data_IF_852603088677
#
_entry.id   IF_852603088677
#
_cell.length_a   1.000
_cell.length_b   1.000
_cell.length_c   1.000
_cell.angle_alpha   90.00
_cell.angle_beta   90.00
_cell.angle_gamma   90.00
#
_symmetry.space_group_name_H-M   'P 1'
#
loop_
_entity.id
_entity.type
_entity.pdbx_description
1 polymer ?
#
# COMPACT_ATOMS: atom_id res chain seq x y z
N UNK A 1 57.58 18.68 29.01
CA UNK A 1 57.53 17.60 27.94
C UNK A 1 56.16 17.13 27.51
N UNK A 2 55.78 17.55 26.75
CA UNK A 2 54.72 16.71 25.74
C UNK A 2 54.85 15.92 25.43
N UNK A 3 54.64 14.18 25.76
CA UNK A 3 54.68 13.34 24.84
C UNK A 3 53.36 13.27 23.71
N UNK A 4 54.42 13.56 22.94
CA UNK A 4 53.31 13.18 21.14
C UNK A 4 53.07 11.94 21.78
N UNK A 5 51.87 11.39 21.92
CA UNK A 5 51.30 9.92 21.70
C UNK A 5 50.90 9.81 19.82
N UNK A 6 52.26 8.80 20.29
CA UNK A 6 51.96 8.58 18.48
C UNK A 6 50.73 7.61 17.89
N UNK A 7 50.44 7.89 17.15
CA UNK A 7 49.04 7.10 16.43
C UNK A 7 48.88 5.63 16.09
N UNK A 8 50.09 4.82 16.26
CA UNK A 8 50.80 3.77 16.46
C UNK A 8 50.34 2.99 18.11
N UNK A 9 50.71 4.06 18.93
CA UNK A 9 50.26 3.79 20.40
C UNK A 9 49.11 3.71 20.62
N UNK A 10 48.33 4.69 19.84
CA UNK A 10 46.62 4.74 19.90
C UNK A 10 46.29 3.44 19.82
N UNK A 11 46.66 3.06 18.09
CA UNK A 11 46.05 2.11 17.98
C UNK A 11 46.30 1.16 18.42
N UNK A 12 47.02 0.95 19.40
CA UNK A 12 47.53 -0.68 19.83
C UNK A 12 46.95 -0.92 21.17
N UNK A 13 46.67 0.46 22.18
CA UNK A 13 45.81 0.65 23.36
C UNK A 13 44.39 0.12 22.97
N UNK A 14 43.38 0.78 21.68
CA UNK A 14 42.28 0.65 20.78
C UNK A 14 42.31 -0.90 21.06
N UNK A 15 43.20 -1.80 20.09
CA UNK A 15 42.74 -2.97 19.98
C UNK A 15 43.05 -4.13 21.26
N UNK A 16 43.56 -3.32 22.01
CA UNK A 16 43.39 -4.16 23.68
C UNK A 16 42.11 -4.23 24.43
N UNK A 17 41.11 -3.03 23.93
CA UNK A 17 40.12 -2.43 25.06
C UNK A 17 39.05 -3.05 23.73
N UNK A 18 38.29 -4.52 24.92
CA UNK A 18 37.11 -5.11 24.41
C UNK A 18 35.86 -4.43 23.94
N UNK A 19 35.94 -3.17 24.71
CA UNK A 19 34.76 -2.04 24.36
C UNK A 19 35.17 -1.20 22.91
N UNK A 20 36.38 -0.79 22.61
CA UNK A 20 36.48 -0.01 21.78
C UNK A 20 36.66 -1.17 20.10
N UNK A 21 36.71 -2.82 20.30
CA UNK A 21 36.31 -3.19 19.38
C UNK A 21 34.86 -3.91 19.18
N UNK A 22 34.43 -3.45 19.99
CA UNK A 22 33.05 -3.77 20.04
C UNK A 22 32.33 -2.89 19.64
N UNK A 23 32.56 -1.48 19.99
CA UNK A 23 32.23 0.19 19.34
C UNK A 23 32.59 0.31 17.92
N UNK A 24 33.56 -0.24 17.34
CA UNK A 24 34.72 -0.06 16.16
C UNK A 24 33.53 -1.39 14.51
N UNK A 25 33.22 -2.46 15.80
CA UNK A 25 32.28 -3.67 14.93
C UNK A 25 31.07 -3.16 14.73
N UNK A 26 30.26 -2.24 15.46
CA UNK A 26 28.97 -1.49 15.63
C UNK A 26 29.09 -0.01 14.56
N UNK A 27 30.34 0.38 14.30
CA UNK A 27 30.35 1.32 13.44
C UNK A 27 30.70 0.85 12.18
N UNK A 28 32.04 -0.22 11.72
CA UNK A 28 31.58 -0.92 10.74
C UNK A 28 29.90 -1.06 10.43
N UNK A 29 29.64 -2.35 11.22
CA UNK A 29 28.67 -2.53 10.83
C UNK A 29 27.61 -1.65 10.45
N UNK A 30 27.55 -0.36 10.92
CA UNK A 30 26.32 0.75 10.28
C UNK A 30 27.14 1.24 8.90
N UNK A 31 28.19 1.21 8.71
CA UNK A 31 28.85 1.63 7.58
C UNK A 31 28.29 0.61 6.44
N UNK A 32 28.11 -0.64 6.54
CA UNK A 32 27.81 -1.46 5.96
C UNK A 32 26.66 -1.08 5.41
N UNK A 33 25.68 -1.71 6.63
CA UNK A 33 24.01 -1.32 6.24
C UNK A 33 23.72 0.20 5.17
N UNK A 34 24.36 1.20 5.94
CA UNK A 34 24.58 2.64 4.68
C UNK A 34 24.78 2.35 3.20
N UNK A 35 25.57 1.72 3.29
CA UNK A 35 26.21 1.30 1.61
C UNK A 35 24.75 0.51 1.04
N UNK A 36 24.69 -0.57 1.89
CA UNK A 36 23.55 -1.63 1.39
C UNK A 36 22.05 -0.93 1.16
N UNK A 37 21.94 -0.28 1.57
CA UNK A 37 20.66 0.71 2.09
C UNK A 37 20.67 1.64 0.54
N UNK A 38 21.66 2.52 0.03
CA UNK A 38 21.61 3.06 -0.81
C UNK A 38 21.63 1.97 -2.10
N UNK A 39 22.17 1.02 -1.90
CA UNK A 39 22.53 0.67 -3.20
C UNK A 39 20.91 -0.43 -3.61
N UNK A 40 20.02 -1.04 -2.72
CA UNK A 40 19.04 -1.66 -2.62
C UNK A 40 18.04 -0.41 -3.21
N UNK A 41 18.23 0.97 -2.90
CA UNK A 41 17.04 2.16 -2.28
C UNK A 41 17.36 2.99 -4.25
N UNK A 42 15.96 3.16 -4.70
CA UNK A 42 16.15 3.66 -6.45
C UNK A 42 16.01 5.41 -6.08
N UNK A 43 17.29 5.75 -6.76
CA UNK A 43 16.87 7.89 -6.24
C UNK A 43 15.73 8.02 -6.73
N UNK A 44 14.71 7.39 -7.19
CA UNK A 44 13.54 7.94 -7.41
C UNK A 44 12.61 7.76 -6.12
N UNK A 45 12.98 6.86 -5.58
CA UNK A 45 11.93 6.17 -4.19
C UNK A 45 12.74 7.73 -3.04
N UNK A 46 14.23 8.21 -3.07
CA UNK A 46 14.96 8.88 -2.48
C UNK A 46 14.10 10.51 -2.70
N UNK A 47 13.50 10.43 -3.89
CA UNK A 47 12.75 11.82 -4.32
C UNK A 47 11.44 11.94 -3.70
N UNK A 48 10.80 10.89 -4.22
CA UNK A 48 9.44 10.42 -3.84
C UNK A 48 9.05 10.47 -2.30
N UNK A 49 10.14 10.00 -1.48
CA UNK A 49 10.11 10.20 -0.18
C UNK A 49 9.09 11.38 0.84
N UNK A 50 9.33 12.50 0.29
CA UNK A 50 8.60 13.74 0.47
C UNK A 50 7.59 13.99 0.00
N UNK A 51 6.82 13.42 -1.37
CA UNK A 51 6.09 13.65 -1.80
C UNK A 51 5.00 12.99 -1.40
N UNK A 52 3.52 13.54 -0.74
CA UNK A 52 2.52 13.06 -0.36
C UNK A 52 1.84 12.21 -1.56
N UNK A 53 1.72 12.61 -2.69
CA UNK A 53 1.10 11.73 -3.72
C UNK A 53 1.69 10.60 -3.98
N UNK A 54 2.82 10.30 -3.38
CA UNK A 54 3.48 9.29 -3.98
C UNK A 54 3.42 7.94 -2.96
N UNK A 55 2.60 8.46 -1.79
CA UNK A 55 1.74 7.64 -0.84
C UNK A 55 0.87 7.52 -0.86
N UNK A 56 -0.31 8.05 -1.89
CA UNK A 56 -1.40 7.85 -1.20
C UNK A 56 -1.91 6.46 -1.67
N UNK A 57 -1.57 5.89 -2.42
CA UNK A 57 -1.93 4.15 -2.44
C UNK A 57 -1.01 3.30 -1.69
N UNK A 58 -0.33 3.85 -0.37
CA UNK A 58 -0.48 3.21 0.41
C UNK A 58 -1.25 3.44 2.11
N UNK A 59 -1.70 1.62 2.48
CA UNK A 59 -2.82 1.68 3.20
C UNK A 59 -2.44 3.04 4.38
N UNK A 60 -3.01 3.49 4.97
CA UNK A 60 -2.93 4.07 6.07
C UNK A 60 -3.05 3.65 7.30
N UNK A 61 -1.71 3.73 8.64
CA UNK A 61 -1.80 3.02 9.20
C UNK A 61 -1.44 1.41 9.77
N UNK A 62 -1.30 0.74 8.47
CA UNK A 62 -0.93 -0.59 8.33
C UNK A 62 0.31 -1.17 9.05
N UNK A 63 0.22 -1.99 9.52
CA UNK A 63 1.58 -2.56 10.11
C UNK A 63 1.99 -3.00 9.81
N UNK A 64 3.44 -2.83 9.60
CA UNK A 64 4.68 -3.86 8.59
C UNK A 64 4.62 -5.10 8.40
N UNK A 65 4.48 -5.62 7.59
CA UNK A 65 4.64 -7.20 7.66
C UNK A 65 5.23 -7.85 8.49
N UNK A 66 6.34 -7.18 8.90
CA UNK A 66 7.45 -7.82 9.45
C UNK A 66 7.18 -8.32 11.24
N UNK A 67 5.87 -7.46 11.04
CA UNK A 67 4.99 -7.67 13.06
C UNK A 67 4.42 -9.36 12.99
N UNK A 68 4.02 -10.00 11.46
CA UNK A 68 3.39 -11.02 11.48
C UNK A 68 4.57 -12.13 12.24
N UNK A 69 5.93 -11.96 12.46
CA UNK A 69 6.93 -12.85 12.59
C UNK A 69 6.76 -12.88 13.70
N UNK A 70 6.30 -11.79 14.79
CA UNK A 70 6.07 -11.77 15.95
C UNK A 70 4.48 -11.85 16.65
N UNK A 71 3.89 -12.23 15.35
CA UNK A 71 2.48 -11.77 16.15
C UNK A 71 1.44 -13.36 16.22
N UNK A 72 0.85 -13.62 17.40
CA UNK A 72 0.25 -14.98 16.84
C UNK A 72 -0.74 -14.94 15.82
N UNK A 73 -1.39 -13.62 15.45
CA UNK A 73 -2.77 -13.78 15.19
C UNK A 73 -2.11 -12.90 13.61
N UNK A 74 -2.65 -13.55 12.45
CA UNK A 74 -2.14 -13.18 11.23
C UNK A 74 -3.14 -11.61 11.04
N UNK A 75 -2.20 -10.59 10.83
CA UNK A 75 -2.77 -9.35 10.71
C UNK A 75 -2.65 -9.00 8.77
N UNK A 76 -3.37 -8.51 8.17
CA UNK A 76 -3.60 -8.50 6.81
C UNK A 76 -2.47 -7.22 6.51
N UNK A 77 -1.81 -8.18 5.38
CA UNK A 77 -0.73 -7.41 4.68
C UNK A 77 -1.03 -6.26 3.45
N UNK A 78 -0.30 -5.31 3.18
CA UNK A 78 -0.31 -4.51 2.04
C UNK A 78 -0.59 -5.74 0.62
N UNK A 79 -1.30 -5.83 -0.13
CA UNK A 79 -1.43 -6.69 -1.17
C UNK A 79 -2.03 -5.94 -2.26
N UNK A 80 -1.28 -5.80 -3.62
CA UNK A 80 -2.02 -5.33 -5.00
C UNK A 80 -2.50 -6.39 -5.78
N UNK A 81 -4.23 -6.02 -5.88
CA UNK A 81 -4.59 -6.67 -6.83
C UNK A 81 -4.34 -6.83 -8.28
N UNK A 82 -3.33 -7.44 -8.81
CA UNK A 82 -3.19 -7.34 -10.68
C UNK A 82 -4.03 -8.29 -11.24
N UNK A 83 -4.06 -7.77 -12.54
CA UNK A 83 -4.87 -8.98 -13.42
C UNK A 83 -6.14 -9.37 -13.81
N UNK A 84 -7.46 -8.55 -13.59
CA UNK A 84 -8.65 -8.56 -13.37
C UNK A 84 -9.31 -9.65 -14.37
N UNK A 85 -9.72 -10.29 -14.12
CA UNK A 85 -10.52 -11.32 -15.19
C UNK A 85 -11.74 -9.84 -15.80
N UNK A 86 -11.39 -9.98 -16.88
CA UNK A 86 -12.55 -9.12 -17.55
C UNK A 86 -13.68 -9.31 -18.51
N UNK A 87 -14.87 -9.01 -18.44
CA UNK A 87 -16.31 -9.42 -18.99
C UNK A 87 -16.45 -8.02 -19.57
N UNK A 88 -17.00 -8.40 -20.78
CA UNK A 88 -17.92 -7.58 -21.44
C UNK A 88 -19.06 -7.78 -22.23
N UNK A 89 -19.71 -7.26 -21.82
CA UNK A 89 -21.61 -6.99 -22.45
C UNK A 89 -21.97 -5.79 -22.99
N UNK A 90 -22.44 -6.28 -23.72
CA UNK A 90 -23.48 -4.98 -24.64
C UNK A 90 -24.81 -5.01 -24.68
N UNK A 91 -25.62 -4.91 -23.86
CA UNK A 91 -26.86 -4.59 -23.76
C UNK A 91 -27.66 -3.23 -23.57
N UNK A 92 -28.68 -3.10 -24.97
CA UNK A 92 -29.47 -2.18 -25.40
C UNK A 92 -28.99 -0.71 -25.27
N UNK A 93 -27.76 -0.65 -26.07
CA UNK A 93 -26.76 0.75 -26.40
C UNK A 93 -26.12 0.63 -25.40
N UNK A 94 -25.99 -0.14 -23.88
CA UNK A 94 -25.09 0.00 -23.00
C UNK A 94 -24.39 -0.61 -23.09
N UNK A 95 -22.82 -0.43 -22.84
CA UNK A 95 -21.28 -1.13 -22.82
C UNK A 95 -21.49 -1.04 -21.07
N UNK A 96 -21.38 -2.85 -20.44
CA UNK A 96 -21.24 -2.72 -19.53
C UNK A 96 -19.48 -3.38 -19.58
N UNK A 97 -18.60 -3.05 -18.82
CA UNK A 97 -17.06 -3.58 -18.82
C UNK A 97 -17.32 -3.89 -17.02
N UNK A 98 -16.75 -5.58 -16.54
CA UNK A 98 -16.90 -5.83 -15.72
C UNK A 98 -15.84 -6.45 -15.65
N UNK A 99 -14.46 -5.66 -14.01
CA UNK A 99 -13.42 -6.50 -14.09
C UNK A 99 -13.73 -7.54 -12.44
N UNK A 100 -13.68 -8.48 -12.34
CA UNK A 100 -13.61 -9.24 -11.47
C UNK A 100 -11.86 -9.46 -10.92
N UNK A 101 -12.17 -9.38 -9.35
CA UNK A 101 -10.45 -10.15 -8.84
C UNK A 101 -11.61 -11.33 -7.92
N UNK A 102 -10.33 -12.13 -8.14
CA UNK A 102 -10.69 -13.39 -6.98
C UNK A 102 -9.55 -13.19 -5.93
N UNK A 103 -10.26 -12.76 -4.39
CA UNK A 103 -8.68 -12.76 -3.09
C UNK A 103 -9.35 -14.03 -2.66
N UNK A 104 -8.05 -14.37 -2.33
CA UNK A 104 -8.05 -15.49 -1.24
C UNK A 104 -7.15 -15.16 -0.30
N UNK A 105 -8.18 -14.71 0.76
CA UNK A 105 -8.29 -13.83 2.56
C UNK A 105 -7.87 -14.80 3.06
N UNK A 106 -6.49 -14.89 3.50
CA UNK A 106 -6.09 -15.58 4.71
C UNK A 106 -5.67 -14.78 5.79
N UNK A 107 -5.99 -13.84 6.04
CA UNK A 107 -5.81 -13.56 7.17
C UNK A 107 -7.02 -13.18 8.63
N UNK A 108 -6.23 -13.09 10.02
CA UNK A 108 -7.45 -12.87 11.03
C UNK A 108 -8.14 -12.14 11.00
N UNK A 109 -7.10 -10.70 10.60
CA UNK A 109 -7.86 -9.30 11.00
C UNK A 109 -8.53 -8.59 9.59
N UNK A 110 -9.38 -7.83 9.58
CA UNK A 110 -9.81 -6.78 8.67
C UNK A 110 -8.28 -6.05 7.80
N UNK A 111 -8.58 -5.76 6.74
CA UNK A 111 -7.59 -4.42 6.19
C UNK A 111 -7.93 -3.19 6.90
N UNK A 112 -6.76 -2.87 6.88
CA UNK A 112 -7.36 -1.22 7.21
C UNK A 112 -7.59 -0.73 6.66
N UNK A 113 -7.52 -0.86 5.30
CA UNK A 113 -8.15 0.30 4.31
C UNK A 113 -8.10 -0.61 2.90
N UNK A 114 -8.94 -0.41 2.00
CA UNK A 114 -9.19 -0.57 0.57
C UNK A 114 -9.06 0.46 -0.42
N UNK A 115 -8.02 0.15 -1.11
CA UNK A 115 -7.56 1.32 -2.12
C UNK A 115 -7.96 1.24 -3.33
N UNK A 116 -8.79 1.69 -3.90
CA UNK A 116 -9.52 1.64 -5.47
C UNK A 116 -9.06 2.52 -6.48
N UNK A 117 -7.76 2.56 -7.53
CA UNK A 117 -7.17 3.60 -7.91
C UNK A 117 -8.18 3.19 -9.62
N UNK A 118 -8.29 3.46 -10.20
CA UNK A 118 -9.35 3.66 -11.71
C UNK A 118 -9.30 4.75 -12.65
N UNK A 119 -9.17 4.11 -14.03
CA UNK A 119 -8.89 4.62 -15.08
C UNK A 119 -9.93 4.79 -15.70
N UNK A 120 -10.95 5.34 -16.55
CA UNK A 120 -11.86 5.18 -16.82
C UNK A 120 -11.87 6.01 -18.84
N UNK A 121 -12.46 5.67 -19.41
CA UNK A 121 -12.51 6.11 -20.74
C UNK A 121 -13.92 5.82 -21.18
N UNK A 122 -14.45 6.73 -21.13
CA UNK A 122 -16.48 6.91 -21.65
C UNK A 122 -16.64 8.21 -22.34
N UNK A 123 -17.77 8.07 -23.09
CA UNK A 123 -18.78 9.22 -23.49
C UNK A 123 -19.87 9.23 -22.97
N UNK A 124 -21.22 10.07 -23.03
CA UNK A 124 -22.22 10.38 -22.11
C UNK A 124 -22.39 10.04 -20.61
N UNK A 125 -23.11 9.50 -20.70
CA UNK A 125 -23.27 9.02 -19.00
C UNK A 125 -22.60 7.99 -18.78
N UNK A 126 -21.90 8.12 -17.54
CA UNK A 126 -21.27 6.48 -17.31
C UNK A 126 -21.53 6.37 -15.60
N UNK A 127 -22.05 5.17 -15.03
CA UNK A 127 -21.92 4.87 -13.84
C UNK A 127 -20.74 3.89 -13.47
N UNK A 128 -19.72 3.59 -12.34
CA UNK A 128 -19.27 3.20 -12.21
C UNK A 128 -19.38 2.58 -10.55
N UNK A 129 -19.77 1.25 -10.47
CA UNK A 129 -20.20 0.33 -9.31
C UNK A 129 -18.78 -1.02 -8.99
N UNK A 130 -19.01 -0.27 -7.81
CA UNK A 130 -17.86 -1.58 -6.85
C UNK A 130 -18.72 -2.42 -6.01
N UNK A 131 -18.53 -3.32 -5.86
CA UNK A 131 -18.99 -4.87 -5.11
C UNK A 131 -17.86 -5.61 -4.27
N UNK A 132 -18.28 -5.91 -3.58
CA UNK A 132 -17.53 -7.24 -3.08
C UNK A 132 -18.94 -8.27 -2.26
N UNK A 133 -18.26 -9.79 -3.03
CA UNK A 133 -18.83 -10.58 -3.18
C UNK A 133 -17.85 -11.45 -2.36
N UNK A 134 -18.93 -12.14 -1.08
CA UNK A 134 -18.25 -12.62 0.25
C UNK A 134 -18.62 -14.30 -0.68
N UNK A 135 -17.22 -15.57 0.63
CA UNK A 135 -17.72 -16.54 -0.10
C UNK A 135 -18.86 -17.14 0.14
N UNK A 136 -20.01 -16.21 0.87
CA UNK A 136 -22.02 -16.84 1.65
C UNK A 136 -22.49 -16.86 0.62
N UNK A 137 -21.81 -15.94 -0.78
CA UNK A 137 -23.10 -15.16 -1.87
C UNK A 137 -23.37 -13.79 -1.53
N UNK A 138 -23.55 -13.77 -0.40
CA UNK A 138 -23.47 -11.99 0.13
C UNK A 138 -22.95 -11.14 -0.87
N UNK A 139 -23.16 -10.27 -1.49
CA UNK A 139 -22.64 -8.96 -2.66
C UNK A 139 -22.91 -7.76 -1.49
N UNK A 140 -21.65 -6.93 -1.17
CA UNK A 140 -21.71 -5.92 -0.30
C UNK A 140 -21.21 -4.52 -1.11
N UNK A 141 -22.40 -3.58 -1.80
CA UNK A 141 -22.00 -2.40 -2.50
C UNK A 141 -21.01 -1.18 -1.96
N UNK A 142 -19.71 -1.58 -2.58
CA UNK A 142 -18.87 -0.84 -1.89
C UNK A 142 -18.82 1.39 -2.03
N UNK A 143 -18.89 0.87 -3.12
CA UNK A 143 -19.29 2.13 -4.22
C UNK A 143 -20.29 2.33 -5.18
N UNK A 144 -20.58 3.48 -5.45
CA UNK A 144 -21.30 3.84 -6.92
C UNK A 144 -21.35 5.39 -7.15
N UNK A 145 -20.41 5.56 -7.94
CA UNK A 145 -19.47 6.32 -9.09
C UNK A 145 -20.48 7.10 -9.91
N UNK A 146 -21.51 8.30 -9.82
CA UNK A 146 -21.69 8.81 -11.43
C UNK A 146 -20.63 9.49 -12.13
N UNK A 147 -20.17 9.04 -12.97
CA UNK A 147 -19.40 9.93 -14.21
C UNK A 147 -20.10 11.02 -14.47
N UNK A 148 -19.36 12.44 -14.31
CA UNK A 148 -19.90 13.71 -15.05
C UNK A 148 -20.11 13.17 -16.68
N UNK A 149 -21.20 13.93 -17.28
CA UNK A 149 -22.15 13.70 -18.25
C UNK A 149 -21.34 14.70 -19.26
N UNK A 150 -20.69 13.60 -20.40
CA UNK A 150 -19.75 14.73 -21.58
C UNK A 150 -20.41 13.94 -23.21
N UNK A 151 -20.32 14.66 -24.09
CA UNK A 151 -21.13 14.80 -25.43
C UNK A 151 -19.54 14.06 -25.87
N UNK A 152 -18.20 14.60 -25.77
CA UNK A 152 -17.23 14.06 -26.14
C UNK A 152 -16.39 13.24 -25.34
N UNK A 153 -15.88 11.96 -26.20
CA UNK A 153 -14.89 10.68 -25.04
C UNK A 153 -14.05 11.66 -24.31
N UNK A 154 -13.74 10.83 -22.97
CA UNK A 154 -13.07 11.56 -21.95
C UNK A 154 -12.55 10.82 -20.95
N UNK A 155 -11.31 10.97 -20.23
CA UNK A 155 -10.60 10.07 -19.61
C UNK A 155 -10.85 10.49 -18.43
N UNK A 156 -11.30 9.74 -17.08
CA UNK A 156 -11.68 9.99 -15.57
C UNK A 156 -10.98 8.92 -14.90
N UNK A 157 -9.79 10.04 -13.91
CA UNK A 157 -9.09 8.90 -13.09
C UNK A 157 -9.48 9.68 -11.65
N UNK A 158 -9.38 8.89 -10.92
CA UNK A 158 -9.70 8.87 -9.36
C UNK A 158 -9.48 7.99 -8.13
N UNK A 159 -9.47 7.85 -7.44
CA UNK A 159 -9.09 7.01 -5.95
C UNK A 159 -9.99 6.83 -4.77
N UNK A 160 -10.59 5.73 -4.68
CA UNK A 160 -11.54 5.57 -3.77
C UNK A 160 -10.98 5.26 -2.54
N UNK A 161 -11.17 5.35 -1.46
CA UNK A 161 -10.74 4.93 -0.13
C UNK A 161 -11.80 4.40 1.02
N UNK A 162 -11.63 3.23 1.43
CA UNK A 162 -12.70 2.53 2.35
C UNK A 162 -13.33 3.49 3.32
N UNK A 163 -12.26 4.55 3.85
CA UNK A 163 -12.38 5.75 4.83
C UNK A 163 -13.40 6.98 4.22
N UNK A 164 -13.72 7.20 2.73
CA UNK A 164 -14.36 8.11 2.59
C UNK A 164 -15.73 7.88 2.78
N UNK A 165 -16.11 8.95 3.37
CA UNK A 165 -17.37 8.85 4.18
C UNK A 165 -18.66 7.87 2.83
N UNK A 166 -18.89 8.65 1.52
CA UNK A 166 -19.70 8.12 0.35
C UNK A 166 -19.70 6.39 0.85
N UNK A 167 -18.29 6.09 0.82
CA UNK A 167 -17.78 4.34 0.67
C UNK A 167 -18.56 4.09 2.24
N UNK A 168 -18.41 4.60 3.51
CA UNK A 168 -18.78 4.04 4.31
C UNK A 168 -20.39 4.21 4.59
N UNK A 169 -21.15 5.40 4.19
CA UNK A 169 -22.76 5.16 3.90
C UNK A 169 -23.17 4.81 3.68
N UNK A 170 -22.67 3.54 2.13
CA UNK A 170 -22.99 2.64 1.04
C UNK A 170 -22.75 1.22 2.12
N UNK A 171 -21.97 1.33 2.60
CA UNK A 171 -21.90 -0.16 3.88
C UNK A 171 -23.12 -0.19 4.93
N UNK A 172 -22.79 0.97 5.74
CA UNK A 172 -23.78 1.50 6.45
C UNK A 172 -25.21 1.12 5.90
N UNK A 173 -25.64 1.58 5.03
CA UNK A 173 -27.12 1.30 4.64
C UNK A 173 -27.04 -0.43 4.15
N UNK A 174 -26.24 -0.91 3.49
CA UNK A 174 -26.70 -2.23 3.26
C UNK A 174 -26.45 -3.10 4.47
N UNK A 175 -25.70 -2.80 5.71
CA UNK A 175 -25.95 -3.28 7.11
C UNK A 175 -26.98 -3.24 7.59
N UNK A 176 -27.67 -2.24 7.30
CA UNK A 176 -29.04 -1.97 7.80
C UNK A 176 -30.33 -2.36 7.22
N UNK A 177 -30.01 -2.93 6.33
CA UNK A 177 -31.15 -3.72 5.36
C UNK A 177 -31.13 -4.82 5.57
N UNK A 178 -30.30 -5.64 6.16
CA UNK A 178 -30.11 -7.30 6.81
C UNK A 178 -29.69 -7.48 8.24
N UNK A 179 -30.03 -6.44 8.76
CA UNK A 179 -30.70 -6.49 10.31
C UNK A 179 -32.17 -6.52 10.45
#
# INVERSE_FOLDING_TARGET
MSSIVSLSDLWHEFKRSRVGLAGLAILTFLIVLSIIALSITSAERLRSWNDPAAWTLYPRNAMPAWVNLFSSVRLAEHTILNNPQVMVDYSSNIKQVKHVYNITYMYDTMPTDIIIAYKVRYQGSSLMQVSITRPDGNTIEYARVSLPSNATEQVYESILFSTDKAVQDSIVNYLSKYK
#
